data_IF_526118593782
#
_entry.id   IF_526118593782
#
_cell.length_a   1.000
_cell.length_b   1.000
_cell.length_c   1.000
_cell.angle_alpha   90.00
_cell.angle_beta   90.00
_cell.angle_gamma   90.00
#
_symmetry.space_group_name_H-M   'P 1'
#
loop_
_entity.id
_entity.type
_entity.pdbx_description
1 polymer ?
#
# COMPACT_ATOMS: atom_id res chain seq x y z
N UNK A 1 -10.17 -0.86 15.89
CA UNK A 1 -9.36 -0.92 14.77
C UNK A 1 -9.61 0.15 14.40
N UNK A 2 -8.21 0.86 14.06
CA UNK A 2 -8.17 2.17 13.95
C UNK A 2 -8.14 2.23 12.53
N UNK A 3 -8.65 3.28 11.49
CA UNK A 3 -8.62 3.87 10.28
C UNK A 3 -8.16 5.25 10.30
N UNK A 4 -7.04 5.37 9.39
CA UNK A 4 -6.44 6.53 9.26
C UNK A 4 -6.93 7.05 7.74
N UNK A 5 -7.30 8.15 7.95
CA UNK A 5 -7.70 8.74 6.51
C UNK A 5 -6.59 9.83 6.16
N UNK A 6 -5.55 9.05 5.19
CA UNK A 6 -4.20 9.89 4.66
C UNK A 6 -5.04 10.60 3.88
N UNK A 7 -5.73 11.17 2.91
CA UNK A 7 -6.07 11.76 1.78
C UNK A 7 -6.29 13.37 2.73
N UNK A 8 -7.25 12.89 3.88
CA UNK A 8 -7.72 14.10 4.84
C UNK A 8 -6.52 14.63 5.65
N UNK A 9 -5.29 14.11 5.62
CA UNK A 9 -4.59 14.59 6.63
C UNK A 9 -3.52 15.30 5.65
N UNK A 10 -3.10 14.31 4.45
CA UNK A 10 -2.15 15.03 3.90
C UNK A 10 -2.78 16.41 3.30
N UNK A 11 -4.46 16.52 3.07
CA UNK A 11 -5.04 17.79 1.90
C UNK A 11 -5.27 18.85 3.05
N UNK A 12 -4.45 18.65 4.31
CA UNK A 12 -4.42 20.04 5.17
C UNK A 12 -3.46 20.97 5.05
N UNK A 13 -3.83 22.43 5.03
CA UNK A 13 -3.34 23.31 4.28
C UNK A 13 -2.04 23.58 5.79
N UNK A 14 -1.25 22.54 6.26
CA UNK A 14 0.08 23.05 6.82
C UNK A 14 1.60 22.59 6.24
N UNK A 15 2.57 22.98 7.01
CA UNK A 15 3.33 21.87 6.77
C UNK A 15 3.55 20.68 6.70
N UNK A 16 4.66 20.12 5.44
CA UNK A 16 4.66 18.77 5.67
C UNK A 16 5.28 17.50 6.82
N UNK A 17 6.17 18.22 7.42
CA UNK A 17 6.53 17.62 8.73
C UNK A 17 5.09 17.56 10.07
N UNK A 18 4.17 18.69 9.70
CA UNK A 18 3.08 18.49 10.68
C UNK A 18 1.97 17.34 10.28
N UNK A 19 2.04 17.38 9.00
CA UNK A 19 1.49 15.82 8.38
C UNK A 19 1.99 14.81 8.58
N UNK A 20 2.92 14.90 8.34
CA UNK A 20 3.64 13.25 8.70
C UNK A 20 3.76 12.80 10.35
N UNK A 21 3.67 14.17 11.25
CA UNK A 21 3.30 13.73 12.56
C UNK A 21 2.20 13.56 12.58
N UNK A 22 1.01 14.35 12.46
CA UNK A 22 -0.36 13.65 12.64
C UNK A 22 -0.82 12.60 11.85
N UNK A 23 -0.48 12.45 10.89
CA UNK A 23 -0.57 10.76 10.39
C UNK A 23 0.14 9.63 11.13
N UNK A 24 1.80 10.44 11.57
CA UNK A 24 2.10 9.03 12.62
C UNK A 24 1.03 8.77 13.81
N UNK A 25 0.94 10.02 14.27
CA UNK A 25 0.01 10.26 15.57
C UNK A 25 -1.24 9.24 15.42
N UNK A 26 -1.87 9.57 14.27
CA UNK A 26 -3.39 9.01 14.26
C UNK A 26 -3.30 7.77 14.03
N UNK A 27 -1.95 6.73 13.05
CA UNK A 27 -2.14 5.38 12.85
C UNK A 27 -1.09 4.73 14.41
N UNK A 28 -0.99 5.69 15.05
CA UNK A 28 -0.06 4.98 16.18
C UNK A 28 -0.86 4.77 17.57
N UNK A 29 -1.94 5.67 17.76
CA UNK A 29 -2.04 6.20 18.95
C UNK A 29 -3.18 4.94 19.78
N UNK A 30 -4.00 3.63 18.98
CA UNK A 30 -4.59 2.72 19.03
C UNK A 30 -3.89 1.60 20.03
N UNK A 31 -2.75 1.48 18.96
CA UNK A 31 -1.88 -0.19 18.75
C UNK A 31 -0.87 -0.02 20.46
N UNK A 32 -0.49 1.11 21.65
CA UNK A 32 -0.55 0.84 22.99
C UNK A 32 -1.54 0.09 23.32
N UNK A 33 -2.76 0.45 23.51
CA UNK A 33 -4.29 -0.28 24.07
C UNK A 33 -3.84 -1.68 23.41
N UNK A 34 -4.37 -2.04 22.75
CA UNK A 34 -4.08 -3.09 21.36
C UNK A 34 -3.16 -3.74 21.99
N UNK A 35 -2.01 -3.68 22.12
CA UNK A 35 -0.77 -3.94 22.64
C UNK A 35 -0.84 -4.88 23.97
N UNK A 36 -0.82 -4.24 25.21
CA UNK A 36 -1.42 -4.21 26.25
C UNK A 36 -2.55 -5.37 26.44
N UNK A 37 -3.75 -5.51 25.46
CA UNK A 37 -4.98 -6.06 25.37
C UNK A 37 -4.30 -7.74 25.11
N UNK A 38 -3.53 -8.13 23.91
CA UNK A 38 -3.13 -9.19 23.70
C UNK A 38 -2.11 -9.51 24.45
N UNK A 39 -1.38 -8.78 24.81
CA UNK A 39 -0.28 -9.58 26.14
C UNK A 39 -1.08 -9.93 26.99
N UNK A 40 -2.30 -9.08 27.56
CA UNK A 40 -3.20 -10.01 28.51
C UNK A 40 -3.81 -11.03 28.20
N UNK A 41 -4.59 -11.76 26.89
CA UNK A 41 -5.17 -12.62 26.52
C UNK A 41 -4.28 -13.95 26.01
N UNK A 42 -2.41 -13.45 26.47
CA UNK A 42 -1.75 -14.61 26.10
C UNK A 42 -1.84 -16.13 24.78
N UNK A 43 -2.31 -14.65 23.64
CA UNK A 43 -2.29 -15.36 22.25
C UNK A 43 -1.24 -15.53 21.35
N UNK A 44 0.40 -15.17 22.74
CA UNK A 44 1.50 -15.59 22.38
C UNK A 44 1.92 -16.66 22.04
N UNK A 45 1.44 -18.04 21.72
CA UNK A 45 2.32 -18.82 22.26
C UNK A 45 1.23 -20.45 22.04
N UNK A 46 0.52 -19.44 21.34
CA UNK A 46 -0.83 -20.94 20.78
C UNK A 46 -0.90 -20.63 19.22
N UNK A 47 -0.30 -21.54 18.57
CA UNK A 47 -1.08 -21.90 16.62
C UNK A 47 -2.41 -22.02 16.90
N UNK A 48 -2.91 -20.25 17.25
CA UNK A 48 -3.98 -20.26 16.35
C UNK A 48 -4.86 -20.78 15.60
N UNK A 49 -5.39 -22.26 15.08
CA UNK A 49 -4.89 -22.74 14.06
C UNK A 49 -5.55 -21.80 12.87
N UNK A 50 -5.24 -20.67 12.32
CA UNK A 50 -5.48 -19.91 11.24
C UNK A 50 -4.73 -20.24 9.95
N UNK A 51 -5.39 -20.75 8.94
CA UNK A 51 -5.24 -21.13 7.82
C UNK A 51 -4.04 -19.87 7.42
N UNK A 52 -3.22 -20.89 7.07
CA UNK A 52 -1.36 -20.36 6.47
C UNK A 52 -1.86 -19.56 5.04
N UNK A 53 -2.30 -18.62 4.90
CA UNK A 53 -2.40 -18.01 3.41
C UNK A 53 -1.04 -17.60 2.94
N UNK A 54 -1.10 -18.40 2.01
CA UNK A 54 0.07 -18.27 1.25
C UNK A 54 0.56 -16.73 0.25
N UNK A 55 1.24 -15.79 0.58
CA UNK A 55 1.40 -15.03 -0.59
C UNK A 55 1.71 -15.77 -1.93
N UNK A 56 1.15 -14.95 -2.55
CA UNK A 56 1.09 -15.56 -4.06
C UNK A 56 2.49 -14.72 -3.96
N UNK A 57 3.22 -15.66 -5.81
CA UNK A 57 4.43 -14.83 -6.79
C UNK A 57 3.77 -13.10 -6.74
N UNK A 58 4.81 -12.23 -7.32
CA UNK A 58 4.13 -10.64 -7.55
C UNK A 58 4.06 -11.04 -9.47
N UNK A 59 3.27 -10.39 -9.48
CA UNK A 59 2.57 -10.92 -11.05
C UNK A 59 4.44 -10.26 -11.49
N UNK A 60 4.49 -10.65 -13.07
CA UNK A 60 5.88 -11.31 -13.90
C UNK A 60 5.82 -9.94 -14.42
N UNK A 61 4.48 -8.92 -14.91
CA UNK A 61 5.35 -7.71 -15.21
C UNK A 61 5.88 -6.78 -14.69
N UNK A 62 5.46 -6.59 -12.79
CA UNK A 62 5.90 -6.19 -12.52
C UNK A 62 7.44 -6.24 -12.14
N UNK A 63 8.38 -7.43 -11.94
CA UNK A 63 9.18 -7.68 -11.90
C UNK A 63 10.05 -7.40 -13.21
N UNK A 64 9.94 -7.84 -14.52
CA UNK A 64 10.40 -7.42 -15.26
C UNK A 64 10.30 -5.95 -16.10
N UNK A 65 9.40 -5.32 -15.33
CA UNK A 65 9.70 -3.71 -14.96
C UNK A 65 10.71 -3.00 -14.48
N UNK A 66 10.71 -3.81 -13.45
CA UNK A 66 11.93 -3.35 -12.05
C UNK A 66 12.98 -3.58 -12.74
N UNK A 67 13.68 -5.30 -13.27
CA UNK A 67 14.45 -5.27 -13.84
C UNK A 67 15.37 -4.47 -14.98
N UNK A 68 14.46 -4.23 -16.32
CA UNK A 68 14.32 -3.04 -17.25
C UNK A 68 14.92 -2.24 -16.86
N UNK A 69 14.62 -1.84 -15.52
CA UNK A 69 15.33 0.05 -15.13
C UNK A 69 16.81 -0.23 -14.51
N UNK A 70 16.82 -1.47 -13.73
CA UNK A 70 17.73 -1.12 -13.51
C UNK A 70 18.91 -1.75 -14.32
N UNK A 71 18.45 -2.30 -15.50
CA UNK A 71 19.92 -2.71 -16.62
C UNK A 71 20.11 -1.17 -17.77
N UNK A 72 19.38 -0.01 -17.07
CA UNK A 72 19.17 1.07 -17.97
C UNK A 72 20.89 1.96 -17.31
N UNK A 73 22.24 1.94 -17.79
CA UNK A 73 23.34 2.27 -17.60
C UNK A 73 22.79 3.91 -16.71
N UNK A 74 23.45 4.32 -15.74
CA UNK A 74 22.85 4.97 -14.88
C UNK A 74 23.34 6.64 -15.24
N UNK A 75 24.29 6.62 -16.58
CA UNK A 75 24.64 7.75 -17.28
C UNK A 75 23.23 8.17 -18.09
N UNK A 76 22.33 7.02 -18.40
CA UNK A 76 21.01 7.71 -19.01
C UNK A 76 19.95 7.99 -17.94
N UNK A 77 20.34 7.72 -16.75
CA UNK A 77 19.22 7.61 -15.86
C UNK A 77 18.49 9.14 -15.26
N UNK A 78 19.53 9.97 -15.45
CA UNK A 78 19.17 11.36 -14.62
C UNK A 78 18.44 12.22 -15.61
N UNK A 79 17.35 11.89 -15.71
CA UNK A 79 15.59 12.56 -16.63
C UNK A 79 14.69 12.38 -15.72
N UNK A 80 13.52 13.66 -15.88
CA UNK A 80 12.94 13.71 -14.97
C UNK A 80 11.70 12.31 -14.78
N UNK A 81 11.39 11.69 -13.69
CA UNK A 81 10.88 10.49 -13.38
C UNK A 81 9.20 10.66 -14.59
N UNK A 82 8.64 11.43 -14.18
CA UNK A 82 7.62 11.64 -15.02
C UNK A 82 7.38 11.77 -17.24
N UNK A 83 8.78 11.78 -17.48
CA UNK A 83 9.12 11.62 -19.03
C UNK A 83 9.08 10.61 -19.71
N UNK A 84 9.25 9.31 -18.44
CA UNK A 84 9.65 8.04 -18.63
C UNK A 84 8.43 7.51 -18.84
N UNK A 85 6.77 7.69 -18.42
CA UNK A 85 5.77 6.93 -18.56
C UNK A 85 5.38 6.77 -19.44
N UNK A 86 5.26 5.56 -20.30
CA UNK A 86 4.32 5.50 -21.60
C UNK A 86 2.79 5.94 -21.34
N UNK A 87 2.08 6.80 -22.42
CA UNK A 87 1.10 7.50 -22.30
C UNK A 87 0.01 6.66 -21.26
N UNK A 88 -0.49 7.15 -20.27
CA UNK A 88 -1.83 6.38 -19.87
C UNK A 88 -2.66 6.22 -20.67
N UNK A 89 -2.72 4.59 -20.90
CA UNK A 89 -3.85 3.91 -21.21
C UNK A 89 -5.39 3.66 -20.42
N UNK A 90 -6.07 4.74 -21.11
CA UNK A 90 -7.36 4.76 -20.37
C UNK A 90 -7.79 3.07 -20.62
N UNK A 91 -7.75 2.56 -19.86
CA UNK A 91 -8.74 1.25 -19.53
C UNK A 91 -9.82 2.17 -19.67
N UNK A 92 -11.11 1.26 -20.77
CA UNK A 92 -12.10 1.84 -20.80
C UNK A 92 -12.85 1.25 -19.59
N UNK A 93 -13.67 1.57 -18.51
CA UNK A 93 -14.50 0.76 -17.56
C UNK A 93 -15.71 -0.49 -18.40
N UNK A 94 -15.18 -2.13 -18.17
CA UNK A 94 -15.42 -2.92 -18.85
C UNK A 94 -17.07 -2.69 -17.46
N UNK A 95 -17.80 -2.59 -18.60
CA UNK A 95 -19.58 -2.24 -18.16
C UNK A 95 -19.26 -3.78 -17.39
N UNK A 96 -19.86 -3.62 -16.17
CA UNK A 96 -20.54 -5.12 -15.41
C UNK A 96 -21.89 -5.35 -15.61
N UNK A 97 -22.06 -5.44 -17.10
CA UNK A 97 -23.43 -5.83 -17.30
C UNK A 97 -23.25 -6.74 -17.98
N UNK A 98 -24.41 -7.90 -17.70
CA UNK A 98 -24.64 -9.36 -18.19
C UNK A 98 -23.52 -10.05 -17.75
N UNK A 99 -23.95 -10.39 -16.64
CA UNK A 99 -23.95 -12.12 -15.90
C UNK A 99 -25.09 -12.09 -14.85
N UNK A 100 -26.18 -12.09 -15.27
CA UNK A 100 -27.04 -12.29 -13.88
C UNK A 100 -28.32 -13.10 -14.92
N UNK A 101 -27.55 -14.52 -15.90
CA UNK A 101 -28.72 -15.32 -16.10
C UNK A 101 -29.79 -15.49 -14.91
N UNK A 102 -31.28 -15.40 -15.42
CA UNK A 102 -32.14 -16.38 -15.01
C UNK A 102 -32.37 -17.63 -15.64
#
# INVERSE_FOLDING_TARGET
MQFVDFTKIMSENKGMSEKETALALAALMEIPLQYKATQRLSMLGSDAGVPRTRALTPPREVIDRDNTVKTIPHRLRTGPLWSRSPPFVRQTPRTWLLDVGI
#
